data_IF_938440017966
#
_entry.id   IF_938440017966
#
_cell.length_a   1.000
_cell.length_b   1.000
_cell.length_c   1.000
_cell.angle_alpha   90.00
_cell.angle_beta   90.00
_cell.angle_gamma   90.00
#
_symmetry.space_group_name_H-M   'P 1'
#
loop_
_entity.id
_entity.type
_entity.pdbx_description
1 polymer ?
#
# COMPACT_ATOMS: atom_id res chain seq x y z
N UNK A 1 8.28 -10.15 -5.76
CA UNK A 1 7.02 -10.05 -5.51
C UNK A 1 6.68 -9.07 -4.98
N UNK A 2 5.48 -8.20 -5.20
CA UNK A 2 5.31 -7.11 -4.50
C UNK A 2 4.90 -7.56 -2.65
N UNK A 3 5.43 -7.09 -1.64
CA UNK A 3 4.87 -7.49 -0.18
C UNK A 3 3.11 -7.45 -0.06
N UNK A 4 2.56 -6.34 -0.94
CA UNK A 4 1.00 -6.04 -0.49
C UNK A 4 1.00 -5.59 0.68
N UNK A 5 1.57 -4.89 1.25
CA UNK A 5 1.20 -3.95 3.07
C UNK A 5 -0.23 -3.73 3.03
N UNK A 6 -0.70 -4.15 3.98
CA UNK A 6 -2.59 -4.15 4.20
C UNK A 6 -2.76 -2.75 4.70
N UNK A 7 -1.93 -1.84 5.11
CA UNK A 7 -2.10 -0.67 6.19
C UNK A 7 -1.66 0.49 5.31
N UNK A 8 -2.93 1.34 5.19
CA UNK A 8 -2.12 2.95 4.75
C UNK A 8 -1.10 3.41 5.88
N UNK A 9 -0.18 3.76 5.75
CA UNK A 9 1.46 3.91 6.52
C UNK A 9 0.62 5.71 6.96
N UNK A 10 -0.31 6.29 6.45
CA UNK A 10 -0.39 7.88 7.29
C UNK A 10 -1.26 7.61 8.19
N UNK A 11 -2.58 6.87 7.80
CA UNK A 11 -4.01 6.82 8.74
C UNK A 11 -4.42 5.57 9.34
N UNK A 12 -3.60 4.50 9.22
CA UNK A 12 -3.65 2.99 9.11
C UNK A 12 -5.19 2.23 8.37
N UNK A 13 -5.78 3.13 7.73
CA UNK A 13 -7.03 2.56 7.07
C UNK A 13 -6.08 1.12 6.64
N UNK A 14 -7.59 0.23 6.55
CA UNK A 14 -6.97 -1.25 5.44
C UNK A 14 -6.94 -1.29 3.54
N UNK A 15 -6.02 -1.80 3.18
CA UNK A 15 -5.50 -1.34 1.98
C UNK A 15 -5.43 -3.44 1.68
N UNK A 16 -7.05 -3.80 1.76
CA UNK A 16 -6.76 -5.23 1.42
C UNK A 16 -5.96 -5.47 0.31
N UNK A 17 -5.10 -6.46 -0.06
CA UNK A 17 -4.35 -6.94 -1.95
C UNK A 17 -5.16 -6.90 -2.76
N UNK A 18 -6.73 -7.68 -2.37
CA UNK A 18 -7.52 -8.64 -3.60
C UNK A 18 -8.36 -7.21 -3.60
N UNK A 19 -8.36 -6.08 -2.95
CA UNK A 19 -9.26 -4.89 -3.67
C UNK A 19 -8.38 -3.85 -3.93
N UNK A 20 -9.27 -3.13 -4.72
CA UNK A 20 -8.66 -1.63 -5.36
C UNK A 20 -8.63 -0.66 -4.01
N UNK A 21 -7.92 0.34 -4.46
CA UNK A 21 -7.90 2.14 -3.69
C UNK A 21 -6.83 2.31 -2.57
N UNK A 22 -5.53 1.42 -2.93
CA UNK A 22 -4.59 1.38 -2.46
C UNK A 22 -3.20 1.94 -3.49
N UNK A 23 -2.62 2.63 -3.02
CA UNK A 23 -1.35 3.09 -3.86
C UNK A 23 -0.08 3.12 -3.30
N UNK A 24 0.97 2.93 -4.03
CA UNK A 24 2.41 2.49 -3.48
C UNK A 24 3.35 3.42 -4.45
N UNK A 25 3.96 3.17 -4.22
CA UNK A 25 5.82 4.31 -4.49
C UNK A 25 6.71 2.71 -4.94
N UNK A 26 7.87 2.82 -5.12
CA UNK A 26 8.78 1.79 -5.89
C UNK A 26 9.72 1.04 -4.89
N UNK A 27 9.66 1.76 -3.59
CA UNK A 27 10.00 0.79 -2.32
C UNK A 27 8.78 0.56 -1.51
N UNK A 28 7.31 0.25 -1.78
CA UNK A 28 6.38 -0.74 -1.34
C UNK A 28 5.60 0.39 -0.18
N UNK A 29 5.69 1.83 -0.02
CA UNK A 29 5.38 2.67 0.71
C UNK A 29 3.89 2.50 0.29
N UNK A 30 3.05 2.21 1.51
CA UNK A 30 1.61 2.08 1.02
C UNK A 30 0.55 3.57 1.82
N UNK A 31 -0.18 3.91 1.04
CA UNK A 31 -1.63 4.72 1.25
C UNK A 31 -2.71 4.46 0.72
N UNK A 32 -3.79 4.66 1.49
CA UNK A 32 -5.04 4.79 0.90
C UNK A 32 -5.31 5.68 -0.47
N UNK A 33 -6.71 5.60 -0.99
CA UNK A 33 -6.99 6.41 -2.04
C UNK A 33 -6.86 7.96 -1.79
N UNK A 34 -7.55 7.94 -0.47
CA UNK A 34 -8.03 9.84 0.37
C UNK A 34 -6.55 9.89 0.77
N UNK A 35 -5.68 8.95 1.44
CA UNK A 35 -4.05 9.68 2.15
C UNK A 35 -3.23 9.96 0.38
N UNK A 36 -3.39 9.18 -0.20
CA UNK A 36 -2.34 9.63 -1.53
C UNK A 36 -3.20 10.91 -2.21
N UNK A 37 -4.25 11.01 -2.33
CA UNK A 37 -5.14 12.63 -3.19
C UNK A 37 -4.71 13.70 -2.49
N UNK A 38 -4.74 13.19 -1.18
CA UNK A 38 -4.18 14.06 -0.14
C UNK A 38 -2.44 14.72 -0.48
N UNK A 39 -1.74 14.36 -0.46
CA UNK A 39 -0.42 13.69 -0.79
C UNK A 39 -0.20 14.45 -2.27
N UNK A 40 -0.82 14.32 -2.85
CA UNK A 40 -0.81 14.93 -4.33
C UNK A 40 0.13 13.61 -5.14
N UNK A 41 -0.10 12.22 -5.22
CA UNK A 41 0.60 11.68 -5.50
C UNK A 41 1.84 11.69 -5.52
N UNK A 42 2.31 12.10 -3.94
CA UNK A 42 4.01 12.00 -3.68
C UNK A 42 4.01 11.24 -2.65
N UNK A 43 4.83 10.33 -2.61
CA UNK A 43 5.24 9.62 -1.37
C UNK A 43 6.16 10.70 -0.56
N UNK A 44 5.43 10.87 0.68
CA UNK A 44 6.42 11.49 2.04
C UNK A 44 7.38 10.77 2.35
N UNK A 45 7.81 9.14 2.00
CA UNK A 45 8.66 8.88 2.76
C UNK A 45 9.97 8.28 2.05
N UNK A 46 9.83 8.93 0.73
CA UNK A 46 10.63 8.73 -0.22
C UNK A 46 10.68 9.73 -1.37
N UNK A 47 9.99 10.61 -1.24
CA UNK A 47 9.87 11.10 -2.55
C UNK A 47 9.85 11.52 -3.99
N UNK A 48 9.16 9.56 -4.21
CA UNK A 48 8.59 9.42 -5.56
C UNK A 48 7.57 9.46 -5.33
N UNK A 49 6.66 8.96 -6.50
CA UNK A 49 5.19 9.12 -7.05
C UNK A 49 4.44 7.75 -6.22
N UNK A 50 3.54 8.26 -6.34
CA UNK A 50 2.25 7.27 -5.40
C UNK A 50 1.48 6.56 -6.79
N UNK A 51 1.63 5.55 -6.93
CA UNK A 51 0.67 4.88 -8.05
C UNK A 51 -0.34 3.91 -7.79
N UNK A 52 -1.61 3.81 -8.12
CA UNK A 52 -2.82 2.54 -8.45
C UNK A 52 -1.92 1.07 -8.08
N UNK A 53 -1.96 1.27 -6.86
CA UNK A 53 -0.91 -0.32 -6.68
C UNK A 53 -1.94 -1.47 -7.37
N UNK A 54 -1.42 -2.81 -7.64
CA UNK A 54 -2.11 -3.48 -8.20
C UNK A 54 -2.67 -4.37 -7.44
N UNK A 55 -3.81 -4.94 -8.38
CA UNK A 55 -4.68 -5.92 -6.91
C UNK A 55 -3.85 -7.57 -7.24
N UNK A 56 -4.28 -8.20 -6.30
CA UNK A 56 -3.71 -9.49 -6.28
C UNK A 56 -4.71 -10.42 -6.22
N UNK A 57 -4.87 -11.18 -6.70
CA UNK A 57 -6.53 -12.22 -7.23
C UNK A 57 -6.42 -12.65 -5.74
N UNK A 58 -7.91 -13.46 -5.57
CA UNK A 58 -7.74 -14.34 -3.93
C UNK A 58 -7.06 -15.94 -3.92
N UNK A 59 -7.09 -16.16 -5.34
CA UNK A 59 -6.04 -17.06 -5.23
C UNK A 59 -4.72 -17.04 -5.09
N UNK A 60 -3.98 -16.29 -5.80
CA UNK A 60 -2.58 -15.86 -5.62
C UNK A 60 -2.26 -15.25 -4.27
N UNK A 61 -3.66 -14.66 -3.23
CA UNK A 61 -3.48 -14.27 -1.75
C UNK A 61 -3.37 -15.17 -1.26
N UNK A 62 -3.84 -16.61 -1.14
CA UNK A 62 -3.73 -17.28 -0.65
C UNK A 62 -2.91 -18.05 -1.14
N UNK A 63 -1.82 -18.30 -1.93
CA UNK A 63 -0.63 -18.61 -2.43
C UNK A 63 0.57 -17.97 -1.63
N UNK A 64 0.67 -16.64 -1.92
CA UNK A 64 1.41 -15.59 -1.87
C UNK A 64 0.51 -14.70 -0.91
N UNK A 65 0.64 -14.92 0.44
CA UNK A 65 -0.55 -14.15 1.07
C UNK A 65 0.15 -12.39 1.22
N UNK A 66 -0.04 -11.63 1.70
CA UNK A 66 0.30 -10.07 2.10
C UNK A 66 0.66 -10.16 3.53
N UNK A 67 1.56 -9.16 3.76
CA UNK A 67 2.21 -8.92 4.67
C UNK A 67 1.26 -7.95 5.77
N UNK A 68 1.34 -7.86 6.82
CA UNK A 68 0.87 -7.08 7.60
C UNK A 68 2.38 -6.40 8.40
N UNK A 69 2.82 -4.96 8.06
CA UNK A 69 3.85 -4.34 8.76
C UNK A 69 2.98 -3.39 9.74
N UNK A 70 3.15 -4.06 10.68
CA UNK A 70 2.49 -2.93 12.40
C UNK A 70 3.80 -2.07 12.43
N UNK A 71 3.14 -0.98 12.37
CA UNK A 71 4.60 0.09 12.34
C UNK A 71 5.73 -0.05 13.11
N UNK A 72 6.56 0.32 12.45
CA UNK A 72 8.26 0.34 13.59
C UNK A 72 7.87 1.75 13.14
N UNK A 73 7.42 2.21 14.55
CA UNK A 73 7.54 3.75 15.19
C UNK A 73 8.78 3.51 15.58
N UNK A 74 10.24 4.04 15.06
CA UNK A 74 11.67 4.16 15.30
C UNK A 74 11.64 5.42 15.23
#
# INVERSE_FOLDING_TARGET
MLEMRTNCEKCGALTPAEAPGAFICSLECTFCADCADTLDDLCPNCGGELMDRPTRSSQLQKKYPATVRMGENG
#
